data_IF_282765340406
#
_entry.id   IF_282765340406
#
_cell.length_a   1.000
_cell.length_b   1.000
_cell.length_c   1.000
_cell.angle_alpha   90.00
_cell.angle_beta   90.00
_cell.angle_gamma   90.00
#
_symmetry.space_group_name_H-M   'P 1'
#
loop_
_entity.id
_entity.type
_entity.pdbx_description
1 polymer ?
#
# COMPACT_ATOMS: atom_id res chain seq x y z
N UNK A 1 -17.24 24.86 24.32
CA UNK A 1 -16.08 24.02 25.01
C UNK A 1 -15.70 23.02 23.55
N UNK A 2 -14.32 22.98 24.07
CA UNK A 2 -13.77 22.51 22.60
C UNK A 2 -13.70 20.96 23.23
N UNK A 3 -14.20 19.85 21.77
CA UNK A 3 -13.36 18.74 22.35
C UNK A 3 -12.18 18.07 22.29
N UNK A 4 -11.54 17.33 23.09
CA UNK A 4 -10.24 16.79 23.36
C UNK A 4 -10.60 15.63 23.56
N UNK A 5 -10.09 14.67 22.61
CA UNK A 5 -9.91 13.33 22.06
C UNK A 5 -8.40 12.80 22.81
N UNK A 6 -9.08 11.73 24.53
CA UNK A 6 -8.18 11.26 25.11
C UNK A 6 -6.84 10.25 24.16
N UNK A 7 -7.30 9.74 23.14
CA UNK A 7 -6.48 8.96 22.52
C UNK A 7 -6.25 9.28 20.86
N UNK A 8 -6.31 10.93 20.61
CA UNK A 8 -5.62 11.13 19.56
C UNK A 8 -4.03 10.65 18.99
N UNK A 9 -3.02 10.50 20.08
CA UNK A 9 -2.35 10.16 19.50
C UNK A 9 -1.82 9.20 19.17
N UNK A 10 -2.98 8.52 19.48
CA UNK A 10 -3.01 6.91 18.86
C UNK A 10 -3.16 6.35 17.73
N UNK A 11 -4.30 7.42 17.06
CA UNK A 11 -5.21 7.55 15.87
C UNK A 11 -3.83 8.55 14.92
N UNK A 12 -3.39 9.12 15.30
CA UNK A 12 -2.76 9.78 14.38
C UNK A 12 -0.95 8.46 14.18
N UNK A 13 -1.01 7.68 15.41
CA UNK A 13 0.87 6.84 15.16
C UNK A 13 -0.13 6.01 14.27
N UNK A 14 -1.27 5.53 14.40
CA UNK A 14 -2.23 4.36 12.90
C UNK A 14 -2.01 4.61 11.87
N UNK A 15 -2.84 6.04 11.52
CA UNK A 15 -2.44 7.13 10.49
C UNK A 15 -1.46 6.91 9.60
N UNK A 16 -0.25 7.39 10.34
CA UNK A 16 1.31 7.29 9.97
C UNK A 16 1.81 6.20 10.05
N UNK A 17 1.52 4.65 10.56
CA UNK A 17 1.95 3.06 10.13
C UNK A 17 0.95 2.88 8.83
N UNK A 18 0.07 3.43 8.49
CA UNK A 18 -0.83 2.79 7.34
C UNK A 18 -0.25 3.58 5.77
N UNK A 19 0.26 4.56 6.34
CA UNK A 19 0.85 5.26 5.15
C UNK A 19 2.52 4.90 5.33
N UNK A 20 3.27 4.19 5.99
CA UNK A 20 4.24 3.94 5.81
C UNK A 20 4.43 2.79 5.13
N UNK A 21 2.92 1.89 5.41
CA UNK A 21 2.79 0.25 4.97
C UNK A 21 2.66 0.64 3.16
N UNK A 22 2.14 1.62 2.96
CA UNK A 22 1.38 1.77 1.15
C UNK A 22 2.71 2.32 0.60
N UNK A 23 3.97 3.26 1.43
CA UNK A 23 4.74 3.04 -0.15
C UNK A 23 5.90 1.71 0.24
N UNK A 24 5.64 0.86 1.71
CA UNK A 24 6.70 -0.35 1.26
C UNK A 24 5.62 -1.29 0.34
N UNK A 25 4.66 -1.06 0.24
CA UNK A 25 4.25 -2.14 -0.89
C UNK A 25 4.60 -1.07 -2.24
N UNK A 26 4.17 0.14 -2.16
CA UNK A 26 4.92 0.71 -3.76
C UNK A 26 6.12 0.38 -3.64
N UNK A 27 6.89 0.41 -3.03
CA UNK A 27 8.42 0.14 -3.35
C UNK A 27 8.47 -1.22 -3.56
N UNK A 28 8.04 -2.16 -3.21
CA UNK A 28 7.75 -3.89 -3.60
C UNK A 28 7.46 -3.72 -5.09
N UNK A 29 6.01 -3.05 -4.76
CA UNK A 29 5.75 -3.28 -6.62
C UNK A 29 6.87 -2.93 -7.84
N UNK A 30 7.16 -1.46 -7.56
CA UNK A 30 8.60 -0.84 -8.04
C UNK A 30 9.30 -2.06 -8.38
N UNK A 31 9.86 -2.68 -7.32
CA UNK A 31 11.09 -3.62 -7.99
C UNK A 31 10.61 -5.02 -8.42
N UNK A 32 9.10 -5.16 -8.04
CA UNK A 32 8.67 -6.31 -8.99
C UNK A 32 8.89 -6.21 -10.47
N UNK A 33 8.05 -4.74 -10.54
CA UNK A 33 8.41 -4.32 -11.73
C UNK A 33 9.43 -3.89 -12.89
N UNK A 34 10.63 -4.04 -12.41
CA UNK A 34 11.94 -3.71 -12.66
C UNK A 34 12.31 -5.26 -12.94
N UNK A 35 11.97 -6.43 -12.10
CA UNK A 35 12.56 -7.69 -12.36
C UNK A 35 11.45 -8.18 -13.29
N UNK A 36 10.59 -7.78 -14.02
CA UNK A 36 9.73 -8.39 -15.13
C UNK A 36 9.95 -7.55 -16.49
N UNK A 37 10.63 -5.96 -15.93
CA UNK A 37 11.28 -5.47 -17.44
C UNK A 37 12.37 -5.99 -18.16
N UNK A 38 13.61 -6.50 -16.41
CA UNK A 38 14.73 -7.07 -17.02
C UNK A 38 14.70 -8.41 -17.57
N UNK A 39 13.54 -9.02 -17.48
CA UNK A 39 13.13 -10.63 -18.14
C UNK A 39 13.06 -10.00 -19.57
N UNK A 40 12.06 -8.99 -19.67
CA UNK A 40 11.20 -8.98 -21.54
C UNK A 40 12.71 -8.02 -21.92
N UNK A 41 13.67 -7.59 -21.69
CA UNK A 41 14.64 -7.35 -22.05
C UNK A 41 15.52 -8.61 -22.35
N UNK A 42 15.67 -9.23 -21.43
CA UNK A 42 16.70 -10.93 -21.63
C UNK A 42 15.59 -11.66 -22.55
N UNK A 43 14.61 -11.84 -22.67
CA UNK A 43 13.43 -12.74 -23.79
C UNK A 43 13.91 -11.95 -25.39
N UNK A 44 14.03 -10.96 -25.38
CA UNK A 44 13.86 -9.77 -26.52
C UNK A 44 15.54 -10.13 -27.13
N UNK A 45 16.64 -9.84 -26.46
CA UNK A 45 18.06 -10.64 -26.73
C UNK A 45 18.26 -11.87 -26.55
N UNK A 46 17.68 -12.81 -25.87
CA UNK A 46 17.64 -14.05 -26.53
C UNK A 46 16.76 -14.37 -28.07
N UNK A 47 15.68 -13.84 -28.63
CA UNK A 47 15.37 -13.67 -29.67
C UNK A 47 15.78 -13.24 -30.86
N UNK A 48 17.07 -12.17 -30.44
CA UNK A 48 17.70 -11.11 -31.35
C UNK A 48 18.90 -12.47 -31.81
N UNK A 49 19.35 -13.28 -30.85
CA UNK A 49 20.68 -14.17 -30.90
C UNK A 49 20.02 -15.66 -31.66
N UNK A 50 18.61 -15.78 -31.35
CA UNK A 50 18.57 -17.38 -32.12
C UNK A 50 18.09 -16.54 -33.52
N UNK A 51 17.58 -15.48 -34.01
CA UNK A 51 17.70 -14.82 -35.24
C UNK A 51 18.99 -15.02 -35.95
N UNK A 52 20.09 -14.50 -35.20
CA UNK A 52 21.39 -14.54 -35.31
C UNK A 52 21.82 -15.80 -35.65
N UNK A 53 21.65 -16.69 -35.08
CA UNK A 53 21.98 -18.31 -35.20
C UNK A 53 21.56 -18.76 -36.37
N UNK A 54 20.50 -18.24 -36.74
CA UNK A 54 19.32 -19.20 -38.00
C UNK A 54 20.16 -18.64 -39.47
N UNK A 55 20.37 -17.06 -39.45
CA UNK A 55 21.50 -16.67 -40.36
C UNK A 55 22.73 -16.70 -40.49
N UNK A 56 23.05 -17.20 -39.26
CA UNK A 56 24.50 -17.51 -39.33
C UNK A 56 24.85 -19.15 -39.63
N UNK A 57 24.10 -20.23 -39.35
CA UNK A 57 23.82 -21.90 -40.25
C UNK A 57 23.45 -21.15 -41.84
N UNK A 58 23.11 -20.42 -41.76
CA UNK A 58 22.92 -20.20 -43.58
C UNK A 58 24.26 -19.90 -44.42
N UNK A 59 25.20 -19.13 -43.65
CA UNK A 59 26.37 -19.05 -44.21
C UNK A 59 27.23 -19.93 -44.11
N UNK A 60 28.64 -20.10 -44.53
CA UNK A 60 29.63 -20.62 -44.68
C UNK A 60 30.40 -20.13 -42.94
N UNK A 61 30.20 -19.90 -41.84
CA UNK A 61 30.62 -20.11 -40.52
C UNK A 61 31.60 -20.53 -40.07
N UNK A 62 32.46 -21.23 -39.14
CA UNK A 62 33.20 -21.88 -38.69
C UNK A 62 32.11 -22.62 -37.28
N UNK A 63 32.55 -23.30 -37.61
CA UNK A 63 31.82 -24.41 -35.97
C UNK A 63 32.16 -23.97 -34.69
N UNK A 64 33.15 -23.40 -34.54
CA UNK A 64 33.35 -22.51 -33.49
C UNK A 64 32.61 -21.15 -33.53
N UNK A 65 32.55 -20.66 -33.63
CA UNK A 65 31.20 -19.29 -33.26
C UNK A 65 30.15 -19.75 -33.50
N UNK A 66 29.60 -21.13 -33.79
CA UNK A 66 28.29 -21.68 -34.18
C UNK A 66 28.33 -22.23 -32.86
N UNK A 67 29.03 -22.97 -31.53
CA UNK A 67 29.01 -23.18 -30.58
C UNK A 67 29.27 -22.22 -29.79
N UNK A 68 30.10 -21.40 -30.18
CA UNK A 68 30.03 -19.80 -28.84
C UNK A 68 28.38 -19.30 -28.75
N UNK A 69 28.33 -18.95 -29.84
CA UNK A 69 26.64 -18.33 -30.29
C UNK A 69 25.68 -18.94 -29.42
N UNK A 70 25.14 -21.26 -29.34
CA UNK A 70 24.55 -21.66 -29.00
C UNK A 70 25.08 -21.68 -27.56
N UNK A 71 26.31 -21.90 -26.93
CA UNK A 71 26.43 -21.19 -25.27
C UNK A 71 25.86 -20.16 -24.84
N UNK A 72 26.05 -19.01 -25.55
CA UNK A 72 25.76 -17.64 -24.91
C UNK A 72 24.41 -17.71 -25.09
N UNK A 73 23.32 -18.37 -25.70
CA UNK A 73 21.96 -18.74 -26.02
C UNK A 73 21.51 -19.22 -24.60
N UNK A 74 22.33 -20.61 -23.96
CA UNK A 74 22.15 -21.06 -23.20
C UNK A 74 22.39 -20.31 -21.52
N UNK A 75 23.12 -19.93 -21.87
CA UNK A 75 23.45 -18.73 -20.47
C UNK A 75 22.51 -17.80 -20.65
N UNK A 76 21.83 -17.10 -21.26
CA UNK A 76 20.76 -16.67 -21.73
C UNK A 76 19.60 -16.97 -21.03
N UNK A 77 19.27 -18.44 -21.79
CA UNK A 77 18.02 -19.04 -20.74
C UNK A 77 18.43 -19.40 -18.99
N UNK A 78 19.21 -19.78 -18.87
CA UNK A 78 19.69 -20.24 -17.24
C UNK A 78 19.14 -19.02 -16.78
N UNK A 79 19.45 -17.53 -17.67
CA UNK A 79 19.36 -16.23 -16.32
C UNK A 79 17.55 -15.86 -16.91
N UNK A 80 16.94 -16.53 -17.34
CA UNK A 80 16.13 -16.07 -17.96
C UNK A 80 15.28 -17.06 -16.76
N UNK A 81 15.44 -18.55 -16.51
CA UNK A 81 14.67 -19.20 -15.23
C UNK A 81 15.03 -18.22 -14.03
N UNK A 82 16.41 -17.82 -13.60
CA UNK A 82 16.51 -17.40 -12.42
C UNK A 82 16.08 -16.26 -12.35
N UNK A 83 15.52 -15.32 -13.45
CA UNK A 83 14.43 -14.10 -13.48
C UNK A 83 12.97 -14.56 -13.13
N UNK A 84 12.41 -15.50 -13.48
CA UNK A 84 11.00 -16.20 -13.54
C UNK A 84 11.51 -16.40 -11.40
N UNK A 85 11.83 -16.84 -11.30
CA UNK A 85 11.98 -17.20 -9.57
C UNK A 85 12.54 -15.80 -8.87
N UNK A 86 12.86 -15.08 -9.52
CA UNK A 86 13.33 -13.51 -8.83
C UNK A 86 11.70 -13.21 -8.73
N UNK A 87 10.96 -12.96 -9.97
CA UNK A 87 9.70 -12.40 -10.35
C UNK A 87 8.81 -13.30 -9.22
N UNK A 88 8.81 -14.56 -9.00
CA UNK A 88 8.19 -15.18 -8.11
C UNK A 88 8.03 -14.95 -6.43
N UNK A 89 9.41 -14.73 -5.96
CA UNK A 89 10.00 -14.22 -4.88
C UNK A 89 9.23 -12.71 -4.57
N UNK A 90 9.54 -12.11 -5.66
CA UNK A 90 9.34 -10.42 -5.12
C UNK A 90 7.80 -10.08 -5.61
N UNK A 91 6.67 -11.29 -5.90
CA UNK A 91 5.88 -11.33 -6.01
C UNK A 91 5.12 -11.96 -4.81
N UNK A 92 5.84 -12.70 -3.85
CA UNK A 92 5.45 -12.86 -2.35
C UNK A 92 5.34 -12.11 -1.76
N UNK A 93 6.34 -11.14 -1.32
CA UNK A 93 6.52 -9.97 -1.15
C UNK A 93 5.69 -9.02 -0.96
N UNK A 94 5.28 -8.50 -2.52
CA UNK A 94 4.55 -8.09 -2.87
C UNK A 94 3.08 -7.99 -2.29
N UNK A 95 2.62 -9.10 -2.02
CA UNK A 95 1.54 -9.91 -1.91
C UNK A 95 1.55 -9.69 0.35
N UNK A 96 2.76 -10.11 0.56
CA UNK A 96 3.08 -9.86 2.11
C UNK A 96 2.70 -8.13 2.24
N UNK A 97 3.61 -7.54 1.96
CA UNK A 97 3.07 -5.90 1.96
C UNK A 97 1.60 -5.39 2.04
N UNK A 98 0.80 -6.12 0.73
CA UNK A 98 -0.60 -5.84 0.61
C UNK A 98 -1.14 -6.58 1.78
N UNK A 99 -0.86 -7.52 2.35
CA UNK A 99 -1.62 -8.12 3.70
C UNK A 99 -1.61 -7.19 4.60
N UNK A 100 -0.29 -6.84 4.41
CA UNK A 100 0.19 -5.86 6.11
C UNK A 100 -0.66 -4.77 5.52
N UNK A 101 -0.29 -3.89 4.35
CA UNK A 101 -1.19 -2.75 4.49
C UNK A 101 -3.12 -2.94 4.92
N UNK A 102 -3.00 -3.68 4.22
CA UNK A 102 -4.73 -4.50 4.42
C UNK A 102 -5.11 -4.28 5.99
N UNK A 103 -4.18 -5.49 6.91
CA UNK A 103 -4.24 -4.93 8.19
C UNK A 103 -4.02 -3.73 9.43
N UNK A 104 -2.89 -2.78 8.71
CA UNK A 104 -2.89 -1.35 8.85
C UNK A 104 -4.26 -0.46 8.51
N UNK A 105 -5.07 -0.48 8.04
CA UNK A 105 -6.40 0.11 7.22
C UNK A 105 -7.39 -0.41 8.00
N UNK A 106 -7.64 -1.53 8.66
CA UNK A 106 -8.19 -1.67 9.48
C UNK A 106 -8.12 -1.30 11.05
N UNK A 107 -6.64 -1.19 11.31
CA UNK A 107 -6.61 -0.83 12.82
C UNK A 107 -6.83 0.76 12.49
N UNK A 108 -6.00 1.51 12.02
CA UNK A 108 -6.89 2.96 11.09
C UNK A 108 -8.10 3.33 11.82
N UNK A 109 -9.17 2.10 10.23
CA UNK A 109 -10.66 2.32 10.53
C UNK A 109 -11.30 2.29 12.17
N UNK A 110 -10.77 1.09 13.01
CA UNK A 110 -11.37 1.18 14.03
C UNK A 110 -11.25 2.42 15.40
N UNK A 111 -9.80 3.10 15.03
CA UNK A 111 -9.60 3.84 16.12
C UNK A 111 -9.93 5.40 15.67
N UNK A 112 -10.17 5.66 14.12
CA UNK A 112 -10.90 6.51 13.68
C UNK A 112 -12.83 6.79 14.04
N UNK A 113 -13.12 5.50 13.66
CA UNK A 113 -14.32 5.09 14.31
C UNK A 113 -14.63 5.20 15.85
N UNK A 114 -13.92 5.13 16.84
CA UNK A 114 -13.67 4.98 17.79
C UNK A 114 -13.59 6.78 18.38
N UNK A 115 -13.17 7.30 17.91
CA UNK A 115 -13.26 9.08 18.01
C UNK A 115 -14.25 9.46 17.55
N UNK A 116 -14.76 9.20 16.23
CA UNK A 116 -16.02 9.49 15.88
C UNK A 116 -17.02 9.25 16.56
N UNK A 117 -17.31 7.86 17.44
CA UNK A 117 -18.06 7.54 18.45
C UNK A 117 -18.37 8.63 19.73
N UNK A 118 -16.98 9.05 20.04
CA UNK A 118 -16.76 9.90 21.45
C UNK A 118 -16.68 10.65 20.87
N UNK A 119 -16.46 11.80 19.91
CA UNK A 119 -17.01 13.04 19.51
C UNK A 119 -18.96 12.93 19.22
N UNK A 120 -19.22 11.77 18.80
CA UNK A 120 -20.98 12.10 19.28
C UNK A 120 -21.23 12.20 20.57
N UNK A 121 -20.85 11.46 21.35
CA UNK A 121 -20.84 11.95 23.20
C UNK A 121 -20.92 12.96 23.10
N UNK A 122 -19.74 13.42 22.94
CA UNK A 122 -19.51 14.38 23.40
C UNK A 122 -20.35 15.75 23.08
N UNK A 123 -20.73 15.77 21.92
CA UNK A 123 -21.81 16.68 21.64
C UNK A 123 -23.09 16.48 22.08
N UNK A 124 -23.60 15.05 22.33
CA UNK A 124 -24.79 14.65 22.82
C UNK A 124 -24.78 15.98 23.95
N UNK A 125 -23.92 15.13 25.04
CA UNK A 125 -23.72 15.89 26.09
C UNK A 125 -23.38 17.46 26.17
N UNK A 126 -23.16 17.99 25.49
CA UNK A 126 -22.86 19.13 25.22
C UNK A 126 -24.15 19.96 25.37
N UNK A 127 -25.05 19.29 24.09
CA UNK A 127 -26.18 19.59 24.16
C UNK A 127 -27.41 19.68 25.00
N UNK A 128 -27.13 18.28 25.90
CA UNK A 128 -28.10 18.43 26.79
C UNK A 128 -27.93 19.18 27.71
N UNK A 129 -26.73 19.19 28.40
CA UNK A 129 -26.29 20.68 29.45
C UNK A 129 -27.03 21.68 28.79
N UNK A 130 -26.73 22.30 27.50
CA UNK A 130 -27.07 23.81 26.85
C UNK A 130 -28.91 23.62 26.94
N UNK A 131 -29.12 22.32 26.64
CA UNK A 131 -31.11 22.33 26.90
C UNK A 131 -31.54 22.03 28.30
N UNK A 132 -30.57 21.35 29.54
CA UNK A 132 -31.10 21.41 30.89
C UNK A 132 -31.19 23.32 31.63
N UNK A 133 -29.47 24.05 31.05
CA UNK A 133 -29.63 25.48 31.00
C UNK A 133 -30.75 26.35 30.86
N UNK A 134 -31.15 25.84 29.78
CA UNK A 134 -32.13 26.67 29.53
C UNK A 134 -33.91 26.13 29.74
N UNK A 135 -33.63 25.40 30.37
CA UNK A 135 -34.74 24.83 31.37
C UNK A 135 -35.05 25.40 32.75
N UNK A 136 -33.46 25.30 33.25
CA UNK A 136 -33.44 26.30 34.29
C UNK A 136 -33.34 27.44 34.51
N UNK A 137 -33.71 28.63 33.10
CA UNK A 137 -33.74 29.78 33.05
C UNK A 137 -35.38 29.57 33.05
N UNK A 138 -35.67 29.16 31.97
CA UNK A 138 -37.03 28.64 31.99
C UNK A 138 -38.22 29.34 33.13
N UNK A 139 -37.72 28.18 33.82
CA UNK A 139 -37.94 27.75 35.45
C UNK A 139 -37.81 29.04 36.20
N UNK A 140 -36.64 29.35 36.27
CA UNK A 140 -36.58 30.76 37.42
C UNK A 140 -36.73 32.01 36.91
N UNK A 141 -37.45 32.20 35.27
CA UNK A 141 -38.45 33.37 35.17
C UNK A 141 -39.69 33.01 35.27
N UNK A 142 -40.18 31.97 35.14
CA UNK A 142 -41.86 31.37 35.58
C UNK A 142 -41.61 31.15 37.50
N UNK A 143 -40.64 31.42 38.13
CA UNK A 143 -40.89 31.64 39.57
C UNK A 143 -40.69 32.75 39.81
N UNK A 144 -40.44 33.85 39.00
CA UNK A 144 -40.14 35.14 39.29
C UNK A 144 -41.74 35.86 38.67
N UNK A 145 -42.92 35.73 39.44
CA UNK A 145 -44.23 36.56 39.18
C UNK A 145 -44.33 37.82 39.14
N UNK A 146 -44.33 38.72 38.41
CA UNK A 146 -44.61 40.12 38.16
C UNK A 146 -44.64 40.96 39.54
N UNK A 147 -43.74 41.15 40.36
CA UNK A 147 -44.18 42.26 41.54
C UNK A 147 -44.40 43.50 41.00
N UNK A 148 -44.75 44.29 40.76
CA UNK A 148 -45.70 45.96 40.35
C UNK A 148 -45.42 46.09 38.82
#
# INVERSE_FOLDING_TARGET
MRFRYAFQKIVDLKMNEKTQAEWMLSEAIGRMKQEESSLVELEYSKRSLQEELQEASTRSISVSDLLLMQSYVDYVDTRIQEKHSDIQRARTVVQSKQDDLTGKMLQEKVWTKAKEKAYQRFSFDLMKKEQDGLDEMATNRYKAPSTY
#
